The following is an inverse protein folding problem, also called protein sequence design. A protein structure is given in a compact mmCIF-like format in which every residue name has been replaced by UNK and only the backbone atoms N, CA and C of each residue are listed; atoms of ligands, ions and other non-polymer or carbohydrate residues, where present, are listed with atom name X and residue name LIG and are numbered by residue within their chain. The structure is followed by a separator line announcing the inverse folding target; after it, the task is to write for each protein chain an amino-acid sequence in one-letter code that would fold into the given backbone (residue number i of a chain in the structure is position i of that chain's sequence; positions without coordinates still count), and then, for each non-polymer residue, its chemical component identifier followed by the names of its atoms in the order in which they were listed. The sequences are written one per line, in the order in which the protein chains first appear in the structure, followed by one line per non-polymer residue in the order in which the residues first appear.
data_IF_157481587232
#
_entry.id   IF_157481587232
#
_cell.length_a   1.000
_cell.length_b   1.000
_cell.length_c   1.000
_cell.angle_alpha   90.00
_cell.angle_beta   90.00
_cell.angle_gamma   90.00
#
_symmetry.space_group_name_H-M   'P 1'
#
loop_
_entity.id
_entity.type
_entity.pdbx_description
1 polymer ?
#
# COMPACT_ATOMS: atom_id res chain seq x y z
N UNK A 1 -20.32 -51.54 -59.10
CA UNK A 1 -20.10 -52.70 -58.68
C UNK A 1 -19.36 -53.73 -59.61
N UNK A 2 -17.94 -54.59 -59.57
CA UNK A 2 -17.24 -54.86 -60.59
C UNK A 2 -17.22 -56.38 -60.27
N UNK A 3 -17.15 -57.19 -61.55
CA UNK A 3 -16.82 -58.53 -61.31
C UNK A 3 -15.63 -58.78 -61.17
N UNK A 4 -14.99 -59.83 -60.24
CA UNK A 4 -13.76 -59.87 -59.27
C UNK A 4 -12.52 -60.24 -60.12
N UNK A 5 -13.45 -61.32 -61.36
CA UNK A 5 -12.56 -61.66 -62.05
C UNK A 5 -12.44 -61.23 -63.39
N UNK A 6 -12.98 -60.77 -63.80
CA UNK A 6 -13.09 -59.81 -65.24
C UNK A 6 -12.93 -58.17 -64.94
N UNK A 7 -12.52 -57.80 -64.16
CA UNK A 7 -12.32 -56.03 -63.92
C UNK A 7 -13.72 -55.63 -64.58
N UNK A 8 -15.00 -56.10 -65.06
CA UNK A 8 -15.93 -55.42 -65.96
C UNK A 8 -16.73 -54.91 -64.62
N UNK A 9 -17.36 -53.59 -64.83
CA UNK A 9 -18.34 -53.20 -64.17
C UNK A 9 -19.70 -53.32 -64.50
N UNK A 10 -20.21 -54.04 -63.43
CA UNK A 10 -21.47 -54.60 -63.49
C UNK A 10 -22.75 -53.95 -63.08
N UNK A 11 -22.56 -52.86 -63.42
CA UNK A 11 -23.40 -51.70 -62.50
C UNK A 11 -23.67 -50.91 -61.33
N UNK A 12 -24.43 -50.17 -61.04
CA UNK A 12 -24.76 -49.46 -60.14
C UNK A 12 -25.89 -50.63 -58.82
N UNK A 13 -24.90 -51.24 -57.65
CA UNK A 13 -26.02 -52.03 -57.44
C UNK A 13 -26.82 -51.02 -55.71
N UNK A 14 -27.70 -50.90 -55.93
CA UNK A 14 -28.96 -50.47 -54.95
C UNK A 14 -29.14 -51.11 -53.99
N UNK A 15 -28.75 -51.00 -52.76
CA UNK A 15 -29.32 -51.93 -51.44
C UNK A 15 -30.70 -52.25 -51.24
N UNK A 16 -30.82 -53.44 -50.81
CA UNK A 16 -32.05 -54.18 -51.15
C UNK A 16 -33.08 -53.50 -49.78
N UNK A 17 -32.42 -52.87 -49.03
CA UNK A 17 -33.38 -52.13 -47.59
C UNK A 17 -32.96 -50.79 -47.45
N UNK A 18 -32.52 -50.08 -48.37
CA UNK A 18 -32.73 -48.79 -48.47
C UNK A 18 -33.63 -47.83 -47.88
N UNK A 19 -32.69 -47.53 -46.66
CA UNK A 19 -33.54 -46.16 -45.67
C UNK A 19 -34.17 -45.31 -46.30
N UNK A 20 -35.37 -44.91 -46.14
CA UNK A 20 -36.47 -43.97 -46.94
C UNK A 20 -36.10 -42.48 -46.65
N UNK A 21 -35.92 -41.32 -47.71
CA UNK A 21 -35.63 -39.99 -47.64
C UNK A 21 -35.60 -39.54 -46.27
N UNK A 22 -36.81 -39.84 -45.94
CA UNK A 22 -37.40 -39.42 -44.48
C UNK A 22 -37.19 -39.82 -43.35
N UNK A 23 -36.29 -41.27 -43.51
CA UNK A 23 -36.11 -41.80 -41.86
C UNK A 23 -34.03 -41.03 -41.91
N UNK A 24 -33.62 -41.12 -43.56
CA UNK A 24 -32.58 -40.57 -43.20
C UNK A 24 -32.38 -38.89 -42.85
N UNK A 25 -33.19 -37.93 -43.44
CA UNK A 25 -33.53 -36.79 -42.62
C UNK A 25 -33.82 -36.54 -41.32
N UNK A 26 -34.61 -37.36 -40.52
CA UNK A 26 -35.25 -37.99 -39.30
C UNK A 26 -34.09 -37.70 -38.16
N UNK A 27 -32.76 -39.06 -38.76
CA UNK A 27 -31.76 -39.23 -38.54
C UNK A 27 -30.57 -38.03 -38.74
N UNK A 28 -30.86 -37.56 -39.73
CA UNK A 28 -29.46 -36.34 -39.65
C UNK A 28 -30.00 -35.09 -38.27
N UNK A 29 -31.25 -34.96 -38.47
CA UNK A 29 -31.86 -34.13 -37.30
C UNK A 29 -31.74 -34.69 -35.92
N UNK A 30 -31.51 -36.11 -35.86
CA UNK A 30 -31.24 -36.20 -34.32
C UNK A 30 -30.01 -36.18 -33.92
N UNK A 31 -29.21 -36.25 -34.83
CA UNK A 31 -27.93 -36.12 -34.95
C UNK A 31 -27.36 -34.67 -34.50
N UNK A 32 -28.03 -33.63 -35.33
CA UNK A 32 -27.92 -32.74 -35.03
C UNK A 32 -28.29 -31.98 -33.61
N UNK A 33 -29.39 -32.29 -33.02
CA UNK A 33 -29.37 -31.98 -31.75
C UNK A 33 -28.65 -32.62 -30.70
N UNK A 34 -28.08 -33.84 -30.68
CA UNK A 34 -27.05 -34.64 -30.19
C UNK A 34 -25.71 -33.67 -30.27
N UNK A 35 -25.18 -33.29 -31.29
CA UNK A 35 -24.18 -32.68 -31.62
C UNK A 35 -24.55 -31.04 -30.81
N UNK A 36 -25.71 -30.26 -30.85
CA UNK A 36 -25.97 -29.17 -30.52
C UNK A 36 -25.62 -29.59 -28.46
N UNK A 37 -26.40 -30.53 -28.12
CA UNK A 37 -26.74 -30.58 -26.60
C UNK A 37 -24.80 -30.88 -26.18
N UNK A 38 -23.85 -31.62 -26.96
CA UNK A 38 -22.77 -31.36 -26.69
C UNK A 38 -22.14 -30.55 -26.67
N UNK A 39 -22.33 -29.44 -27.41
CA UNK A 39 -21.69 -27.87 -27.97
C UNK A 39 -22.00 -27.35 -26.30
N UNK A 40 -23.70 -27.54 -26.08
CA UNK A 40 -23.97 -26.55 -24.96
C UNK A 40 -23.46 -27.22 -23.50
N UNK A 41 -23.34 -28.49 -23.44
CA UNK A 41 -22.93 -29.11 -22.10
C UNK A 41 -21.47 -28.75 -22.20
N UNK A 42 -20.29 -28.49 -23.45
CA UNK A 42 -19.14 -28.35 -23.10
C UNK A 42 -18.64 -27.08 -22.71
N UNK A 43 -19.41 -25.69 -23.12
CA UNK A 43 -19.76 -24.47 -22.80
C UNK A 43 -20.39 -24.64 -21.58
N UNK A 44 -20.95 -25.16 -20.90
CA UNK A 44 -22.04 -24.74 -19.43
C UNK A 44 -20.06 -25.55 -18.60
N UNK A 45 -19.76 -26.81 -18.80
CA UNK A 45 -18.65 -26.86 -17.98
C UNK A 45 -17.94 -25.84 -18.25
N UNK A 46 -17.22 -25.21 -19.01
CA UNK A 46 -16.05 -24.34 -19.60
C UNK A 46 -16.63 -23.58 -18.67
N UNK A 47 -17.73 -22.70 -18.57
CA UNK A 47 -18.35 -21.71 -17.66
C UNK A 47 -18.27 -22.56 -16.05
N UNK A 48 -18.37 -22.85 -15.58
CA UNK A 48 -18.54 -23.66 -14.27
C UNK A 48 -16.71 -24.00 -13.66
N UNK A 49 -15.52 -24.35 -14.96
CA UNK A 49 -14.74 -24.25 -14.66
C UNK A 49 -13.54 -22.60 -14.58
N UNK A 50 -14.38 -21.91 -15.28
CA UNK A 50 -14.09 -20.44 -14.90
C UNK A 50 -14.45 -20.00 -13.82
N UNK A 51 -15.50 -20.89 -13.39
CA UNK A 51 -16.49 -19.73 -12.24
C UNK A 51 -14.81 -20.18 -10.99
N UNK A 52 -15.41 -21.75 -11.20
CA UNK A 52 -14.18 -22.00 -9.75
C UNK A 52 -13.01 -21.95 -9.72
N UNK A 53 -12.19 -21.72 -10.80
CA UNK A 53 -10.61 -21.13 -10.53
C UNK A 53 -10.43 -19.59 -10.93
N UNK A 54 -11.36 -18.77 -11.30
CA UNK A 54 -11.39 -17.27 -11.21
C UNK A 54 -11.11 -16.86 -10.00
N UNK A 55 -11.13 -17.22 -8.86
CA UNK A 55 -10.12 -17.10 -7.73
C UNK A 55 -8.84 -17.19 -7.30
N UNK A 56 -8.75 -18.63 -8.13
CA UNK A 56 -7.22 -19.20 -8.33
C UNK A 56 -6.21 -18.62 -9.08
N UNK A 57 -6.87 -18.19 -10.35
CA UNK A 57 -5.99 -17.55 -11.55
C UNK A 57 -6.19 -16.01 -11.42
N UNK A 58 -6.57 -14.97 -10.83
CA UNK A 58 -6.63 -13.83 -11.19
C UNK A 58 -5.11 -13.19 -10.17
N UNK A 59 -4.11 -13.33 -10.77
CA UNK A 59 -3.04 -12.66 -10.30
C UNK A 59 -3.09 -11.30 -9.69
N UNK A 60 -3.02 -11.82 -8.68
CA UNK A 60 -2.62 -10.70 -7.52
C UNK A 60 -1.75 -9.29 -7.99
N UNK A 61 -1.92 -8.21 -7.69
CA UNK A 61 -0.78 -6.97 -7.73
C UNK A 61 0.35 -7.31 -7.66
N UNK A 62 1.48 -7.62 -8.40
CA UNK A 62 2.67 -7.58 -7.66
C UNK A 62 3.01 -6.68 -6.03
N UNK A 63 3.25 -7.58 -5.44
CA UNK A 63 3.75 -7.13 -4.41
C UNK A 63 5.41 -7.11 -4.21
N UNK A 64 6.34 -6.18 -3.74
CA UNK A 64 7.81 -6.21 -3.63
C UNK A 64 7.58 -6.34 -2.13
N UNK A 65 8.55 -7.84 -2.29
CA UNK A 65 8.93 -8.22 -0.95
C UNK A 65 10.08 -8.31 -0.83
N UNK A 66 10.54 -7.92 -0.11
CA UNK A 66 11.93 -7.69 0.35
C UNK A 66 12.78 -6.57 -0.17
N UNK A 67 12.06 -5.98 -0.85
CA UNK A 67 12.62 -4.74 -1.60
C UNK A 67 12.79 -3.18 -1.02
N UNK A 68 13.82 -3.10 0.23
CA UNK A 68 13.88 -1.79 0.26
C UNK A 68 14.70 -0.95 -0.33
N UNK A 69 13.82 0.56 -0.10
CA UNK A 69 14.44 1.04 -1.01
C UNK A 69 15.67 1.85 -0.84
N UNK A 70 16.91 2.62 -1.32
CA UNK A 70 17.90 3.39 -1.20
C UNK A 70 17.73 4.02 -0.43
N UNK A 71 16.43 4.99 -0.40
CA UNK A 71 16.26 6.48 0.15
C UNK A 71 15.97 5.72 1.80
N UNK A 72 15.26 4.71 1.90
CA UNK A 72 14.65 4.49 3.37
C UNK A 72 15.93 3.70 4.03
N UNK A 73 16.81 2.66 3.36
CA UNK A 73 18.06 2.18 4.01
C UNK A 73 19.10 3.33 4.39
N UNK A 74 19.45 4.74 3.44
CA UNK A 74 19.74 5.51 3.89
C UNK A 74 19.08 6.17 5.15
N UNK A 75 18.14 6.36 5.38
CA UNK A 75 17.11 6.97 6.05
C UNK A 75 17.63 6.34 7.49
N UNK A 76 17.44 4.95 7.22
CA UNK A 76 17.16 3.93 8.52
C UNK A 76 18.56 3.69 9.46
N UNK A 77 19.93 3.85 8.37
CA UNK A 77 21.23 4.21 8.67
C UNK A 77 21.82 5.18 9.02
N UNK A 78 21.12 6.31 8.43
CA UNK A 78 21.21 7.90 9.20
C UNK A 78 21.18 7.70 10.66
N UNK A 79 19.77 7.56 10.83
CA UNK A 79 19.23 7.65 12.28
C UNK A 79 20.70 6.26 13.24
N UNK A 80 20.28 5.30 13.20
CA UNK A 80 21.04 4.11 13.30
C UNK A 80 22.62 5.00 13.42
N UNK A 81 23.69 5.63 12.86
CA UNK A 81 25.01 6.00 12.92
C UNK A 81 25.38 7.20 13.71
N UNK A 82 24.31 8.35 13.66
CA UNK A 82 24.37 9.25 14.90
C UNK A 82 24.58 8.59 16.13
N UNK A 83 23.28 7.50 16.08
CA UNK A 83 23.10 7.22 18.06
C UNK A 83 24.22 6.35 17.99
N UNK A 84 24.89 5.87 17.31
CA UNK A 84 26.41 4.88 17.79
C UNK A 84 27.42 6.05 17.83
N UNK A 85 27.55 7.26 16.85
CA UNK A 85 28.56 8.49 17.07
C UNK A 85 28.13 8.86 18.45
N UNK A 86 27.12 9.12 18.94
CA UNK A 86 27.08 9.72 20.02
C UNK A 86 27.24 8.62 21.41
N UNK A 87 27.13 7.52 21.27
CA UNK A 87 27.29 6.31 22.23
C UNK A 87 28.97 6.63 22.52
N UNK A 88 29.49 6.58 21.33
CA UNK A 88 31.18 6.20 21.36
C UNK A 88 31.52 7.31 21.90
N UNK A 89 31.03 9.02 21.41
CA UNK A 89 32.09 9.95 21.85
C UNK A 89 32.33 9.98 22.98
N UNK A 90 31.18 9.64 24.24
CA UNK A 90 31.32 9.58 25.78
C UNK A 90 31.82 10.85 26.28
N UNK A 91 31.26 11.76 25.46
CA UNK A 91 31.83 13.16 25.89
C UNK A 91 32.64 13.59 27.77
N UNK A 92 32.15 12.86 28.09
CA UNK A 92 31.76 12.77 29.47
C UNK A 92 33.56 12.12 30.34
N UNK A 93 33.81 11.17 29.75
CA UNK A 93 35.07 11.00 29.89
C UNK A 93 36.30 11.40 30.38
N UNK A 94 36.55 12.60 29.85
CA UNK A 94 37.86 13.25 30.07
C UNK A 94 36.83 14.58 30.71
N UNK A 95 37.40 15.03 31.86
CA UNK A 95 37.09 16.20 32.47
C UNK A 95 37.89 17.65 31.49
N UNK A 96 36.59 18.32 30.75
CA UNK A 96 37.27 19.34 30.40
C UNK A 96 37.92 20.35 31.46
N UNK A 97 39.16 21.07 30.96
CA UNK A 97 39.34 21.99 32.29
C UNK A 97 38.41 23.59 31.57
N UNK A 98 38.56 24.28 32.77
CA UNK A 98 37.51 25.85 32.72
C UNK A 98 38.80 26.17 31.25
N UNK A 99 37.92 26.82 30.83
CA UNK A 99 37.92 28.07 29.81
C UNK A 99 38.93 28.52 30.29
N UNK A 100 39.87 29.23 29.46
CA UNK A 100 41.09 30.06 29.93
C UNK A 100 40.20 31.84 30.48
N UNK A 101 40.61 32.46 31.38
CA UNK A 101 39.74 33.34 31.64
C UNK A 101 40.35 34.67 30.84
N UNK A 102 40.79 34.84 29.86
CA UNK A 102 39.98 35.96 28.68
C UNK A 102 39.46 35.79 27.54
N UNK A 103 38.65 34.42 27.10
CA UNK A 103 37.90 33.60 26.25
C UNK A 103 36.57 34.43 26.18
N UNK A 104 36.22 34.74 25.37
CA UNK A 104 34.57 35.07 25.20
C UNK A 104 34.02 33.97 24.55
N UNK A 105 32.91 33.54 25.44
CA UNK A 105 32.50 32.20 26.11
C UNK A 105 31.40 32.43 24.98
N UNK A 106 30.48 31.46 24.23
CA UNK A 106 29.38 31.70 23.28
C UNK A 106 28.59 32.08 24.19
N UNK A 107 27.68 33.07 23.14
CA UNK A 107 26.23 33.25 23.98
C UNK A 107 25.23 32.53 24.19
N UNK A 108 24.61 31.84 24.78
CA UNK A 108 23.69 30.87 24.99
C UNK A 108 22.10 31.26 24.83
N UNK A 109 21.55 31.07 23.48
CA UNK A 109 20.84 31.31 22.62
C UNK A 109 19.66 30.78 22.88
N UNK A 110 19.93 29.91 23.79
CA UNK A 110 18.58 28.97 24.26
C UNK A 110 17.92 29.66 25.65
N UNK A 111 19.12 29.93 26.28
CA UNK A 111 18.93 30.77 27.58
C UNK A 111 18.61 32.23 27.10
N UNK A 112 18.43 32.80 26.09
CA UNK A 112 18.36 34.00 25.84
C UNK A 112 16.91 33.85 25.39
N UNK A 113 16.47 32.57 24.98
CA UNK A 113 14.98 32.60 24.42
C UNK A 113 14.28 32.09 24.90
N UNK A 114 14.68 31.88 26.55
CA UNK A 114 13.64 31.39 27.68
C UNK A 114 13.51 32.63 28.79
N UNK A 115 14.19 33.63 28.62
CA UNK A 115 13.85 35.12 29.47
C UNK A 115 12.40 35.50 28.90
N UNK A 116 11.60 35.91 29.32
CA UNK A 116 10.84 36.98 28.83
C UNK A 116 11.42 38.32 29.54
N UNK A 117 11.12 39.07 28.11
CA UNK A 117 11.61 40.71 28.45
C UNK A 117 11.53 41.52 29.55
N UNK A 118 12.39 41.43 30.43
CA UNK A 118 12.41 42.12 31.38
C UNK A 118 13.85 42.74 32.09
N UNK A 119 14.45 43.39 31.16
CA UNK A 119 15.41 44.17 30.99
C UNK A 119 15.63 45.96 30.47
N UNK A 120 15.07 46.70 30.77
CA UNK A 120 15.01 47.98 30.95
C UNK A 120 16.26 48.56 30.99
N UNK A 121 16.78 49.00 29.65
CA UNK A 121 17.88 49.59 29.60
C UNK A 121 18.08 50.59 30.49
N UNK A 122 18.47 50.73 31.70
CA UNK A 122 18.74 52.11 32.78
C UNK A 122 19.81 52.87 32.57
N UNK A 123 19.14 54.04 31.83
CA UNK A 123 20.10 55.13 31.73
C UNK A 123 19.13 56.17 32.86
N UNK A 124 20.05 56.67 34.18
CA UNK A 124 19.51 57.46 34.61
C UNK A 124 19.81 58.78 34.56
N UNK A 125 18.93 59.72 34.38
CA UNK A 125 18.86 60.32 35.90
C UNK A 125 17.27 60.57 36.65
N UNK A 126 17.16 61.66 37.87
CA UNK A 126 16.41 62.31 38.12
C UNK A 126 14.52 61.99 38.29
N UNK A 127 14.22 61.80 39.59
CA UNK A 127 13.28 62.97 40.66
C UNK A 127 11.67 62.42 40.15
N UNK A 128 11.08 62.75 41.11
CA UNK A 128 9.59 62.92 41.92
C UNK A 128 9.00 61.91 41.56
N UNK A 129 8.55 61.25 43.13
CA UNK A 129 7.25 60.90 43.15
C UNK A 129 5.31 60.43 42.80
N UNK A 130 4.95 60.07 44.12
CA UNK A 130 3.84 60.04 44.29
C UNK A 130 2.95 58.94 43.65
N UNK A 131 1.70 58.14 44.52
CA UNK A 131 0.59 57.91 44.19
C UNK A 131 0.41 55.99 44.79
N UNK A 132 0.17 55.13 45.26
CA UNK A 132 -1.41 55.31 45.64
C UNK A 132 -2.07 54.37 45.06
N UNK A 133 -2.82 53.16 45.68
CA UNK A 133 -3.69 52.46 45.07
C UNK A 133 -3.28 50.85 44.79
N UNK A 134 -3.26 50.04 45.31
CA UNK A 134 -4.95 49.17 45.84
C UNK A 134 -5.13 48.15 45.06
N UNK A 135 -4.84 47.15 45.71
CA UNK A 135 -6.27 45.57 45.36
C UNK A 135 -6.45 45.01 44.64
N UNK A 136 -6.56 43.67 44.54
CA UNK A 136 -7.37 42.64 43.78
C UNK A 136 -7.01 41.63 42.93
N UNK A 137 -6.66 40.19 44.04
CA UNK A 137 -7.56 39.35 44.34
C UNK A 137 -8.82 38.65 42.95
N UNK A 138 -8.71 37.64 42.94
CA UNK A 138 -9.42 37.03 41.99
C UNK A 138 -8.68 36.38 40.88
N UNK A 139 -7.88 34.17 41.09
CA UNK A 139 -9.28 33.66 41.46
C UNK A 139 -9.72 32.69 40.08
N UNK A 140 -9.45 31.39 39.87
CA UNK A 140 -10.36 30.82 39.33
C UNK A 140 -10.09 30.26 37.72
N UNK A 141 -9.20 29.17 37.31
CA UNK A 141 -10.19 28.23 37.01
C UNK A 141 -10.37 27.87 36.27
N UNK A 142 -10.35 26.54 34.85
CA UNK A 142 -10.16 25.63 35.66
C UNK A 142 -11.47 24.89 34.28
N UNK A 143 -10.92 23.51 33.70
CA UNK A 143 -11.93 22.78 33.07
C UNK A 143 -12.31 23.31 31.53
N UNK A 144 -12.03 23.11 30.49
CA UNK A 144 -12.21 21.23 29.80
C UNK A 144 -13.35 20.17 30.28
N UNK A 145 -13.77 20.15 29.06
CA UNK A 145 -14.63 18.75 28.76
C UNK A 145 -15.54 18.56 27.86
N UNK A 146 -14.98 18.47 26.62
CA UNK A 146 -15.40 17.13 26.39
C UNK A 146 -17.22 17.23 25.59
N UNK A 147 -17.58 17.71 23.97
CA UNK A 147 -17.68 16.53 22.84
C UNK A 147 -17.84 15.48 22.94
N UNK A 148 -18.91 14.94 22.25
CA UNK A 148 -19.92 15.13 21.71
C UNK A 148 -20.89 14.18 21.23
N UNK A 149 -22.69 14.47 21.38
CA UNK A 149 -23.19 13.22 20.85
C UNK A 149 -23.23 13.32 18.74
#
# INVERSE_FOLDING_TARGET
MFDAATSAHLGSATPADQATREQVAALLRTWARKAQRLRTNLAAAERSRRARYAAVTTAAPAKRLGAVTAAEAESELGGHGLEELTRLSRPDLLPHAPPPAGWVLPVDLDRLAAEPAGHTFGHGPGDAADGVGDSGVGDSAGSRGKESV
#
